data_IF_081722676188
#
_entry.id   IF_081722676188
#
_cell.length_a   1.000
_cell.length_b   1.000
_cell.length_c   1.000
_cell.angle_alpha   90.00
_cell.angle_beta   90.00
_cell.angle_gamma   90.00
#
_symmetry.space_group_name_H-M   'P 1'
#
loop_
_entity.id
_entity.type
_entity.pdbx_description
1 polymer ?
#
# COMPACT_ATOMS: atom_id res chain seq x y z
N UNK A 1 -10.04 36.92 8.22
CA UNK A 1 -10.53 35.73 7.69
C UNK A 1 -11.55 35.95 7.06
N UNK A 2 -11.58 35.80 6.20
CA UNK A 2 -12.80 35.80 5.26
C UNK A 2 -14.11 34.82 5.32
N UNK A 3 -15.44 35.39 5.85
CA UNK A 3 -16.61 34.43 6.10
C UNK A 3 -16.87 33.26 5.09
N UNK A 4 -16.53 33.44 3.81
CA UNK A 4 -16.26 32.32 2.87
C UNK A 4 -15.32 31.00 3.28
N UNK A 5 -14.03 31.35 4.05
CA UNK A 5 -13.82 30.31 4.31
C UNK A 5 -14.15 29.26 5.44
N UNK A 6 -15.06 30.14 6.30
CA UNK A 6 -15.82 29.42 7.53
C UNK A 6 -16.73 28.42 7.21
N UNK A 7 -17.50 29.58 6.09
CA UNK A 7 -18.98 28.07 5.71
C UNK A 7 -18.33 26.84 4.93
N UNK A 8 -17.07 27.16 4.22
CA UNK A 8 -16.17 26.10 3.39
C UNK A 8 -15.76 25.25 4.35
N UNK A 9 -15.39 25.27 5.59
CA UNK A 9 -15.10 24.34 6.28
C UNK A 9 -16.35 23.43 7.46
N UNK A 10 -17.13 24.31 7.36
CA UNK A 10 -18.34 23.88 7.98
C UNK A 10 -18.52 22.51 7.03
N UNK A 11 -18.51 23.20 5.79
CA UNK A 11 -19.33 22.29 4.99
C UNK A 11 -18.26 21.07 4.32
N UNK A 12 -17.21 20.88 4.57
CA UNK A 12 -15.84 19.72 4.72
C UNK A 12 -16.61 18.77 5.80
N UNK A 13 -16.16 19.51 7.26
CA UNK A 13 -16.80 19.12 8.41
C UNK A 13 -18.22 17.86 8.34
N UNK A 14 -18.44 18.91 7.62
CA UNK A 14 -20.15 17.61 7.54
C UNK A 14 -20.46 16.56 6.72
N UNK A 15 -19.66 17.07 5.86
CA UNK A 15 -19.33 16.02 4.29
C UNK A 15 -18.39 14.74 5.25
N UNK A 16 -17.37 15.17 5.59
CA UNK A 16 -16.49 14.04 6.60
C UNK A 16 -16.75 13.59 7.86
N UNK A 17 -17.82 14.65 8.52
CA UNK A 17 -18.28 14.07 10.25
C UNK A 17 -18.48 12.49 10.08
N UNK A 18 -19.17 11.09 9.21
CA UNK A 18 -19.26 10.36 8.94
C UNK A 18 -18.06 9.44 8.07
N UNK A 19 -17.34 10.32 7.65
CA UNK A 19 -15.96 9.76 7.09
C UNK A 19 -15.31 8.99 8.03
N UNK A 20 -15.56 7.41 8.79
CA UNK A 20 -14.71 6.84 9.13
C UNK A 20 -13.38 6.62 8.56
N UNK A 21 -12.34 7.70 8.43
CA UNK A 21 -10.54 7.43 8.26
C UNK A 21 -10.79 6.58 8.95
N UNK A 22 -10.38 5.26 8.70
CA UNK A 22 -10.27 4.70 9.85
C UNK A 22 -8.40 4.27 9.45
N UNK A 23 -7.87 5.25 9.95
CA UNK A 23 -6.25 4.89 10.01
C UNK A 23 -5.30 3.73 10.87
N UNK A 24 -6.46 3.16 11.24
CA UNK A 24 -6.08 1.81 12.04
C UNK A 24 -6.01 0.92 10.94
N UNK A 25 -6.91 0.95 9.59
CA UNK A 25 -7.25 0.08 8.54
C UNK A 25 -5.62 -0.21 7.71
N UNK A 26 -5.10 1.12 7.28
CA UNK A 26 -4.44 1.45 6.39
C UNK A 26 -3.16 1.02 7.54
N UNK A 27 -2.67 1.30 8.35
CA UNK A 27 -1.87 0.19 9.39
C UNK A 27 -1.75 -1.28 9.59
N UNK A 28 -2.35 -1.54 9.63
CA UNK A 28 -3.30 -3.20 9.34
C UNK A 28 -2.43 -3.91 8.26
N UNK A 29 -3.26 -2.87 7.56
CA UNK A 29 -3.04 -3.69 5.66
C UNK A 29 -1.33 -3.37 5.36
N UNK A 30 -0.86 -2.11 5.73
CA UNK A 30 0.49 -2.03 5.72
C UNK A 30 1.08 -3.51 6.59
N UNK A 31 1.16 -3.75 7.93
CA UNK A 31 1.54 -4.74 8.39
C UNK A 31 1.46 -6.12 7.84
N UNK A 32 0.21 -6.42 7.31
CA UNK A 32 -0.09 -7.44 6.44
C UNK A 32 0.91 -7.76 4.98
N UNK A 33 0.92 -6.64 4.31
CA UNK A 33 1.41 -6.52 3.18
C UNK A 33 3.26 -7.05 3.33
N UNK A 34 3.91 -6.74 4.49
CA UNK A 34 5.23 -6.49 5.38
C UNK A 34 5.29 -7.79 5.50
N UNK A 35 4.09 -8.82 6.43
CA UNK A 35 4.53 -9.96 6.59
C UNK A 35 4.27 -10.94 5.42
N UNK A 36 3.55 -10.48 4.51
CA UNK A 36 3.45 -11.67 3.34
C UNK A 36 4.62 -11.45 2.75
N UNK A 37 4.93 -10.05 2.30
CA UNK A 37 6.10 -10.07 1.29
C UNK A 37 7.93 -10.86 2.33
N UNK A 38 7.90 -9.98 3.76
CA UNK A 38 9.14 -11.12 4.48
C UNK A 38 8.97 -12.55 4.42
N UNK A 39 8.09 -13.16 4.36
CA UNK A 39 7.54 -14.57 4.70
C UNK A 39 8.21 -15.31 2.98
N UNK A 40 7.33 -14.73 2.18
CA UNK A 40 7.27 -15.13 0.86
C UNK A 40 9.37 -15.19 0.17
N UNK A 41 10.06 -14.25 0.54
CA UNK A 41 11.16 -13.50 0.64
C UNK A 41 11.91 -15.04 1.35
N UNK A 42 11.81 -14.98 2.45
CA UNK A 42 12.11 -16.21 3.29
C UNK A 42 11.76 -17.67 2.99
N UNK A 43 10.53 -18.09 2.19
CA UNK A 43 10.36 -19.22 1.26
C UNK A 43 11.71 -19.20 0.06
N UNK A 44 11.72 -18.22 -0.32
CA UNK A 44 12.10 -18.32 -1.91
C UNK A 44 14.13 -18.69 -1.78
N UNK A 45 14.22 -18.02 -0.25
CA UNK A 45 16.01 -18.43 0.05
C UNK A 45 15.77 -19.82 0.52
N UNK A 46 15.11 -20.23 1.37
CA UNK A 46 14.81 -22.03 1.95
C UNK A 46 14.72 -22.89 1.20
N UNK A 47 14.43 -22.36 -0.51
CA UNK A 47 14.62 -23.14 -1.36
C UNK A 47 15.85 -23.26 -2.59
N UNK A 48 16.26 -22.51 -2.15
CA UNK A 48 17.73 -22.32 -2.89
C UNK A 48 17.87 -21.00 -4.10
N UNK A 49 16.50 -20.42 -4.43
CA UNK A 49 16.10 -19.41 -5.03
C UNK A 49 16.38 -18.30 -4.35
N UNK A 50 16.80 -17.29 -5.39
CA UNK A 50 16.98 -15.57 -5.00
C UNK A 50 16.04 -14.78 -5.24
N UNK A 51 15.16 -14.03 -4.00
CA UNK A 51 14.14 -13.16 -4.36
C UNK A 51 14.61 -12.02 -4.89
N UNK A 52 13.44 -11.83 -6.04
CA UNK A 52 13.32 -11.18 -7.58
C UNK A 52 12.37 -9.88 -7.05
N UNK A 53 12.55 -9.37 -5.76
CA UNK A 53 11.85 -7.94 -5.60
C UNK A 53 12.03 -6.76 -6.91
N UNK A 54 11.64 -7.11 -8.44
CA UNK A 54 11.41 -5.99 -9.59
C UNK A 54 10.31 -4.99 -9.66
N UNK A 55 10.05 -4.51 -8.40
CA UNK A 55 8.52 -3.55 -8.51
C UNK A 55 8.87 -2.36 -9.22
N UNK A 56 9.54 -3.14 -11.04
CA UNK A 56 9.50 -1.61 -11.95
C UNK A 56 8.08 -0.65 -12.16
N UNK A 57 7.54 0.31 -11.75
CA UNK A 57 6.96 0.65 -11.92
C UNK A 57 6.79 1.13 -13.65
N UNK A 58 6.98 0.51 -14.81
CA UNK A 58 6.70 1.20 -15.67
C UNK A 58 5.55 0.89 -16.64
N UNK A 59 4.25 1.65 -16.71
CA UNK A 59 3.59 1.70 -17.82
C UNK A 59 4.55 1.45 -19.24
N UNK A 60 3.69 0.63 -20.47
CA UNK A 60 2.40 -0.58 -20.25
C UNK A 60 3.16 -2.14 -19.95
N UNK A 61 4.08 -2.27 -18.95
CA UNK A 61 4.62 -3.23 -18.58
C UNK A 61 3.58 -3.45 -17.34
N UNK A 62 2.60 -3.48 -17.08
CA UNK A 62 2.39 -3.89 -15.30
C UNK A 62 2.24 -5.37 -15.34
N UNK A 63 2.17 -6.21 -16.07
CA UNK A 63 2.21 -7.76 -15.99
C UNK A 63 3.45 -8.20 -15.73
N UNK A 64 4.86 -7.37 -16.02
CA UNK A 64 5.86 -7.59 -15.87
C UNK A 64 6.31 -7.47 -14.54
N UNK A 65 5.56 -6.93 -13.48
CA UNK A 65 5.48 -6.90 -11.86
C UNK A 65 5.33 -7.95 -11.09
N UNK A 66 6.45 -8.71 -10.42
CA UNK A 66 5.79 -9.89 -9.93
C UNK A 66 7.12 -9.59 -9.10
N UNK A 67 6.49 -10.21 -7.59
CA UNK A 67 7.40 -10.77 -6.46
C UNK A 67 7.35 -12.07 -6.79
N UNK A 68 8.90 -12.76 -7.08
CA UNK A 68 9.09 -13.73 -7.69
C UNK A 68 9.95 -14.97 -7.79
N UNK A 69 10.17 -15.89 -6.76
CA UNK A 69 11.63 -16.66 -6.87
C UNK A 69 12.21 -16.63 -8.28
N UNK A 70 13.71 -16.15 -8.24
CA UNK A 70 14.35 -16.51 -9.34
C UNK A 70 15.20 -17.40 -8.96
N UNK A 71 15.23 -18.83 -10.35
CA UNK A 71 16.09 -19.58 -10.14
C UNK A 71 17.80 -18.83 -10.47
N UNK A 72 18.41 -19.25 -9.17
CA UNK A 72 20.09 -18.53 -9.35
C UNK A 72 20.39 -18.98 -10.15
#
# INVERSE_FOLDING_TARGET
>A
MSAMFVSYQLSLEEKFFNMIENKWFWMVFALVLLVGIFAYAFYCTSRGYSFNGNVKLNWPKIWQMGIGCKAS
#
